data_IF_257795205190
#
_entry.id   IF_257795205190
#
_cell.length_a   1.000
_cell.length_b   1.000
_cell.length_c   1.000
_cell.angle_alpha   90.00
_cell.angle_beta   90.00
_cell.angle_gamma   90.00
#
_symmetry.space_group_name_H-M   'P 1'
#
loop_
_entity.id
_entity.type
_entity.pdbx_description
1 polymer ?
#
# COMPACT_ATOMS: atom_id res chain seq x y z
N UNK A 1 -45.52 -53.89 39.53
CA UNK A 1 -45.71 -52.32 38.56
C UNK A 1 -44.92 -51.37 38.47
N UNK A 2 -44.23 -52.00 39.74
CA UNK A 2 -43.34 -50.25 39.90
C UNK A 2 -41.70 -50.38 39.45
N UNK A 3 -41.18 -51.97 38.78
CA UNK A 3 -40.14 -51.92 38.65
C UNK A 3 -40.08 -51.12 37.26
N UNK A 4 -40.83 -51.62 36.22
CA UNK A 4 -41.27 -50.67 34.86
C UNK A 4 -40.52 -49.06 34.86
N UNK A 5 -41.57 -48.65 35.79
CA UNK A 5 -41.56 -47.33 35.97
C UNK A 5 -40.06 -46.69 36.32
N UNK A 6 -39.38 -47.02 37.67
CA UNK A 6 -37.96 -47.06 37.80
C UNK A 6 -37.23 -47.08 36.66
N UNK A 7 -36.94 -48.16 35.89
CA UNK A 7 -36.61 -48.45 34.54
C UNK A 7 -36.88 -47.63 33.06
N UNK A 8 -37.61 -47.04 33.12
CA UNK A 8 -38.10 -46.10 32.29
C UNK A 8 -37.52 -44.61 32.62
N UNK A 9 -37.62 -44.03 33.99
CA UNK A 9 -37.33 -42.94 34.45
C UNK A 9 -35.54 -42.81 34.53
N UNK A 10 -34.98 -43.88 34.64
CA UNK A 10 -33.28 -44.02 34.36
C UNK A 10 -33.50 -44.09 33.14
N UNK A 11 -34.13 -44.61 32.09
CA UNK A 11 -33.28 -44.83 30.59
C UNK A 11 -33.92 -42.56 30.40
N UNK A 12 -35.02 -41.97 30.44
CA UNK A 12 -35.02 -40.98 30.06
C UNK A 12 -34.28 -40.54 30.91
N UNK A 13 -33.43 -40.24 31.74
CA UNK A 13 -32.70 -39.45 32.71
C UNK A 13 -30.80 -39.24 31.70
N UNK A 14 -31.22 -41.27 31.16
CA UNK A 14 -29.59 -40.82 30.52
C UNK A 14 -29.77 -40.16 28.86
N UNK A 15 -31.02 -40.86 28.58
CA UNK A 15 -31.04 -39.77 26.96
C UNK A 15 -31.36 -38.17 27.60
N UNK A 16 -31.75 -37.71 28.59
CA UNK A 16 -31.29 -36.33 28.87
C UNK A 16 -30.66 -36.10 28.97
N UNK A 17 -29.20 -36.30 29.35
CA UNK A 17 -28.05 -36.24 29.76
C UNK A 17 -26.72 -36.54 28.36
N UNK A 18 -27.39 -37.75 27.50
CA UNK A 18 -26.36 -37.67 26.47
C UNK A 18 -26.94 -36.84 25.23
N UNK A 19 -28.15 -36.05 25.17
CA UNK A 19 -28.42 -35.03 24.33
C UNK A 19 -27.95 -33.83 24.86
N UNK A 20 -27.59 -33.80 26.42
CA UNK A 20 -26.99 -31.88 27.24
C UNK A 20 -25.53 -32.26 26.75
N UNK A 21 -24.88 -33.59 26.34
CA UNK A 21 -23.65 -34.03 26.07
C UNK A 21 -23.25 -33.62 24.96
N UNK A 22 -24.05 -34.31 23.89
CA UNK A 22 -24.20 -33.70 22.30
C UNK A 22 -24.16 -32.22 22.25
N UNK A 23 -25.65 -31.52 22.58
CA UNK A 23 -25.69 -29.58 22.74
C UNK A 23 -24.32 -29.22 23.10
N UNK A 24 -23.65 -29.35 24.07
CA UNK A 24 -22.38 -29.08 24.47
C UNK A 24 -21.32 -29.11 23.61
N UNK A 25 -20.95 -30.21 23.30
CA UNK A 25 -19.87 -30.58 22.15
C UNK A 25 -20.13 -29.81 20.71
N UNK A 26 -21.09 -30.11 20.03
CA UNK A 26 -21.76 -28.71 18.92
C UNK A 26 -22.10 -27.41 19.46
N UNK A 27 -22.01 -26.69 20.29
CA UNK A 27 -21.66 -26.03 20.83
C UNK A 27 -20.15 -25.19 21.13
N UNK A 28 -19.26 -26.46 21.61
CA UNK A 28 -18.06 -25.80 21.45
C UNK A 28 -17.16 -25.84 19.92
N UNK A 29 -17.53 -27.09 19.10
CA UNK A 29 -17.06 -27.15 18.13
C UNK A 29 -17.66 -25.83 17.20
N UNK A 30 -18.63 -25.51 17.30
CA UNK A 30 -19.33 -24.01 16.97
C UNK A 30 -18.36 -23.12 17.13
N UNK A 31 -18.15 -22.94 17.88
CA UNK A 31 -17.29 -21.85 18.91
C UNK A 31 -15.76 -21.87 18.01
N UNK A 32 -15.31 -22.68 17.99
CA UNK A 32 -13.40 -23.22 17.57
C UNK A 32 -13.86 -22.85 15.74
N UNK A 33 -15.22 -23.19 15.35
CA UNK A 33 -15.13 -22.98 14.07
C UNK A 33 -15.27 -21.39 13.93
N UNK A 34 -16.19 -20.55 14.75
CA UNK A 34 -16.07 -19.60 14.34
C UNK A 34 -14.68 -18.39 14.43
N UNK A 35 -13.82 -18.64 15.69
CA UNK A 35 -12.32 -18.45 15.71
C UNK A 35 -11.55 -18.90 14.86
N UNK A 36 -12.04 -19.81 14.55
CA UNK A 36 -10.81 -20.11 13.40
C UNK A 36 -10.86 -19.44 12.11
N UNK A 37 -12.20 -19.16 11.77
CA UNK A 37 -12.48 -18.24 10.42
C UNK A 37 -12.23 -17.27 11.02
N UNK A 38 -12.50 -16.63 12.26
CA UNK A 38 -11.78 -14.72 12.33
C UNK A 38 -10.51 -15.34 12.39
N UNK A 39 -9.80 -15.98 12.72
CA UNK A 39 -8.32 -15.81 12.44
C UNK A 39 -8.06 -15.99 11.42
N UNK A 40 -8.47 -16.90 10.22
CA UNK A 40 -7.83 -16.55 9.00
C UNK A 40 -8.69 -15.48 7.87
N UNK A 41 -9.76 -14.71 8.52
CA UNK A 41 -10.30 -13.37 8.18
C UNK A 41 -9.06 -12.59 8.66
N UNK A 42 -8.71 -11.98 9.62
CA UNK A 42 -7.67 -11.32 10.35
C UNK A 42 -6.15 -11.63 9.52
N UNK A 43 -5.54 -13.11 8.88
CA UNK A 43 -4.40 -12.79 8.33
C UNK A 43 -5.08 -12.39 6.29
N UNK A 44 -5.98 -12.84 6.77
CA UNK A 44 -6.06 -11.87 5.05
C UNK A 44 -6.52 -10.37 4.68
N UNK A 45 -6.91 -10.00 6.04
CA UNK A 45 -6.97 -8.75 5.79
C UNK A 45 -5.48 -7.73 6.39
N UNK A 46 -4.64 -8.37 5.92
CA UNK A 46 -2.99 -7.57 5.90
C UNK A 46 -3.04 -7.13 4.39
N UNK A 47 -3.94 -6.00 4.43
CA UNK A 47 -4.10 -5.46 2.94
C UNK A 47 -2.92 -4.40 2.68
N UNK A 48 -1.68 -4.83 1.55
CA UNK A 48 -0.42 -4.01 1.83
C UNK A 48 -1.08 -2.11 1.54
N UNK A 49 -1.52 -1.59 2.35
CA UNK A 49 -1.22 -0.12 2.70
C UNK A 49 -0.20 0.63 1.88
N UNK A 50 -0.23 0.91 0.27
CA UNK A 50 0.49 1.37 -0.46
C UNK A 50 0.35 3.22 0.15
N UNK A 51 1.11 3.35 1.59
CA UNK A 51 1.39 4.91 1.76
C UNK A 51 1.98 6.09 0.79
N UNK A 52 1.17 6.51 0.68
CA UNK A 52 1.86 8.09 -0.39
C UNK A 52 2.71 9.04 0.67
N UNK A 53 3.49 9.50 -0.20
CA UNK A 53 4.13 10.73 0.26
C UNK A 53 3.74 12.03 -0.36
N UNK A 54 2.89 13.10 -0.18
CA UNK A 54 3.09 14.15 -0.76
C UNK A 54 4.02 15.25 -0.56
N UNK A 55 4.73 15.50 -2.06
CA UNK A 55 5.49 16.78 -1.56
C UNK A 55 5.27 18.03 -2.26
N UNK A 56 5.84 18.88 -1.81
CA UNK A 56 6.00 20.72 -3.13
C UNK A 56 6.78 21.06 -2.83
N UNK A 57 7.40 21.33 -4.02
CA UNK A 57 8.46 22.05 -4.50
C UNK A 57 8.42 22.75 -5.84
N UNK A 58 9.47 24.10 -5.82
CA UNK A 58 9.61 25.17 -6.42
C UNK A 58 10.88 24.75 -7.73
N UNK A 59 10.29 24.30 -8.98
CA UNK A 59 11.71 24.30 -9.97
C UNK A 59 11.96 25.76 -10.50
N UNK A 60 13.46 25.82 -10.44
CA UNK A 60 13.96 27.15 -11.03
C UNK A 60 13.71 27.23 -12.43
N UNK A 61 13.50 28.28 -12.92
CA UNK A 61 13.22 28.68 -14.66
C UNK A 61 14.33 28.07 -15.47
N UNK A 62 15.67 27.78 -14.88
CA UNK A 62 16.74 27.63 -15.49
C UNK A 62 16.61 25.80 -15.59
N UNK A 63 17.72 25.39 -16.46
CA UNK A 63 17.63 23.88 -16.62
C UNK A 63 18.26 23.01 -15.18
N UNK A 64 18.17 23.11 -14.48
CA UNK A 64 18.72 22.59 -12.64
C UNK A 64 18.09 21.13 -12.46
N UNK A 65 18.82 20.08 -12.11
CA UNK A 65 18.24 18.98 -11.54
C UNK A 65 17.33 19.55 -10.24
N UNK A 66 16.32 19.43 -9.30
CA UNK A 66 15.50 19.24 -8.31
C UNK A 66 15.13 18.35 -7.78
N UNK A 67 15.56 17.62 -6.45
CA UNK A 67 14.85 16.55 -5.75
C UNK A 67 13.45 16.84 -5.37
N UNK A 68 12.21 16.24 -5.89
CA UNK A 68 11.12 16.50 -5.85
C UNK A 68 10.56 15.51 -4.08
N UNK A 69 11.06 14.45 -4.56
CA UNK A 69 11.39 13.37 -2.91
C UNK A 69 12.13 12.53 -2.66
N UNK A 70 12.59 12.19 -1.38
CA UNK A 70 13.55 11.46 -1.46
C UNK A 70 13.20 10.68 -0.03
N UNK A 71 13.33 9.23 -0.29
CA UNK A 71 13.07 8.24 1.33
C UNK A 71 13.63 6.96 0.92
N UNK A 72 13.19 6.09 2.09
CA UNK A 72 13.39 5.04 1.95
C UNK A 72 12.42 3.97 1.64
N UNK A 73 12.89 3.04 0.38
CA UNK A 73 11.84 2.51 0.37
C UNK A 73 11.24 1.37 1.10
N UNK A 74 9.73 1.66 1.86
CA UNK A 74 9.25 0.72 2.80
C UNK A 74 8.27 -0.53 2.19
N UNK A 75 7.45 -0.82 1.08
CA UNK A 75 6.67 -1.39 0.35
C UNK A 75 7.34 -2.29 -0.39
N UNK A 76 6.76 -3.29 -0.52
CA UNK A 76 7.44 -4.87 -1.51
C UNK A 76 6.80 -4.61 -2.84
N UNK A 77 6.11 -3.28 -3.19
CA UNK A 77 6.09 -3.24 -4.40
C UNK A 77 7.72 -2.55 -5.60
N UNK A 78 7.86 -3.30 -6.67
CA UNK A 78 9.04 -3.51 -7.44
C UNK A 78 9.04 -2.18 -8.07
N UNK A 79 8.29 -0.80 -8.38
CA UNK A 79 8.25 0.04 -8.81
C UNK A 79 8.06 1.43 -7.90
N UNK A 80 8.22 2.37 -8.52
CA UNK A 80 7.71 3.74 -7.53
C UNK A 80 6.38 4.22 -7.88
N UNK A 81 5.67 4.43 -7.32
CA UNK A 81 4.51 5.01 -8.00
C UNK A 81 4.06 6.67 -8.13
N UNK A 82 4.34 7.13 -8.99
CA UNK A 82 3.95 8.68 -8.90
C UNK A 82 3.07 8.69 -9.57
N UNK A 83 1.96 9.93 -8.50
CA UNK A 83 0.56 10.61 -8.78
C UNK A 83 0.18 11.57 -8.42
N UNK A 84 -1.01 11.88 -8.88
CA UNK A 84 -1.65 13.08 -8.77
C UNK A 84 -0.75 14.71 -8.60
N UNK A 85 0.22 14.33 -9.94
CA UNK A 85 1.45 15.15 -9.68
C UNK A 85 0.46 16.80 -10.71
N UNK A 86 0.31 17.86 -9.63
CA UNK A 86 -0.26 19.01 -10.52
C UNK A 86 1.20 19.98 -10.48
N UNK A 87 1.86 20.43 -11.94
CA UNK A 87 2.43 21.67 -12.23
C UNK A 87 2.30 23.20 -11.43
N UNK A 88 2.26 23.85 -10.74
CA UNK A 88 1.64 25.41 -10.62
C UNK A 88 1.38 25.84 -11.68
N UNK A 89 0.63 27.50 -11.50
CA UNK A 89 -0.12 27.69 -12.36
C UNK A 89 1.01 28.49 -13.90
N UNK A 90 0.39 28.00 -14.84
CA UNK A 90 -0.15 28.79 -15.96
C UNK A 90 0.90 29.68 -16.17
N UNK A 91 1.78 29.88 -17.55
CA UNK A 91 1.88 30.61 -18.74
C UNK A 91 1.53 29.46 -20.14
N UNK A 92 2.56 28.77 -19.81
CA UNK A 92 2.57 28.04 -21.21
C UNK A 92 3.14 26.69 -21.66
N UNK A 93 2.15 26.29 -21.15
CA UNK A 93 2.01 24.20 -21.18
C UNK A 93 3.36 24.12 -21.25
N UNK A 94 3.78 24.14 -19.90
CA UNK A 94 5.08 23.86 -19.08
C UNK A 94 4.60 22.16 -18.71
N UNK A 95 6.38 21.83 -19.23
CA UNK A 95 6.72 20.40 -19.17
C UNK A 95 8.06 20.14 -17.66
N UNK A 96 7.75 18.95 -17.45
CA UNK A 96 9.57 18.62 -16.53
C UNK A 96 9.66 16.90 -16.58
N UNK A 97 10.84 16.79 -16.86
CA UNK A 97 11.72 15.72 -17.12
C UNK A 97 11.91 15.15 -15.90
N UNK A 98 11.55 13.88 -15.80
CA UNK A 98 11.54 13.30 -14.51
C UNK A 98 11.77 11.91 -14.26
N UNK A 99 12.92 11.56 -13.56
CA UNK A 99 13.06 10.08 -13.36
C UNK A 99 13.67 9.81 -12.16
N UNK A 100 13.52 8.60 -11.62
CA UNK A 100 14.38 7.95 -10.31
C UNK A 100 15.86 7.58 -10.57
N UNK A 101 16.32 7.73 -8.79
CA UNK A 101 18.04 7.29 -8.76
C UNK A 101 17.48 6.37 -7.32
N UNK A 102 18.97 5.85 -7.25
CA UNK A 102 18.57 4.77 -6.14
C UNK A 102 20.37 5.32 -5.85
N UNK A 103 20.19 4.85 -4.53
CA UNK A 103 21.86 5.27 -3.95
C UNK A 103 22.23 3.87 -3.48
N UNK A 104 23.39 3.86 -4.02
CA UNK A 104 24.17 2.51 -4.68
C UNK A 104 26.13 3.33 -4.43
N UNK A 105 26.80 2.50 -3.61
CA UNK A 105 27.93 2.88 -3.50
C UNK A 105 28.25 4.13 -3.06
N UNK A 106 27.87 4.77 -2.20
CA UNK A 106 27.84 6.59 -2.11
C UNK A 106 27.84 7.11 -3.15
N UNK A 107 27.06 6.96 -4.23
CA UNK A 107 26.73 7.76 -5.06
C UNK A 107 24.78 7.65 -5.53
N UNK A 108 24.22 8.12 -6.53
CA UNK A 108 23.26 8.11 -6.69
C UNK A 108 23.05 7.69 -8.18
N UNK A 109 22.65 6.78 -8.43
CA UNK A 109 22.43 5.93 -9.51
C UNK A 109 20.71 5.91 -10.60
N UNK A 110 20.85 6.56 -11.75
CA UNK A 110 19.53 6.29 -12.36
C UNK A 110 19.25 5.45 -12.47
N UNK A 111 18.02 4.81 -12.40
CA UNK A 111 17.17 4.01 -12.55
C UNK A 111 16.07 3.19 -13.35
N UNK A 112 15.75 4.67 -13.88
CA UNK A 112 14.21 4.82 -14.77
C UNK A 112 14.77 5.25 -15.83
N UNK A 113 13.85 5.56 -17.15
CA UNK A 113 14.29 6.18 -17.79
C UNK A 113 12.94 7.56 -17.49
N UNK A 114 13.63 8.84 -18.38
CA UNK A 114 12.96 9.95 -18.26
C UNK A 114 11.86 10.49 -18.69
N UNK A 115 10.87 10.18 -18.00
CA UNK A 115 9.68 10.60 -18.29
C UNK A 115 9.19 12.20 -18.34
N UNK A 116 8.29 12.46 -19.28
CA UNK A 116 8.13 14.15 -19.40
C UNK A 116 6.46 14.54 -19.04
N UNK A 117 6.52 15.25 -17.65
CA UNK A 117 5.23 15.22 -17.18
C UNK A 117 4.49 16.85 -17.48
N UNK A 118 3.41 16.67 -18.00
CA UNK A 118 2.77 17.84 -18.60
C UNK A 118 2.21 18.95 -17.61
N UNK A 119 1.90 19.95 -17.38
CA UNK A 119 0.81 20.45 -16.84
C UNK A 119 -0.49 19.79 -17.66
N UNK A 120 -1.71 19.80 -15.74
CA UNK A 120 -2.91 19.29 -16.66
C UNK A 120 -3.25 17.70 -16.79
N UNK A 121 -2.34 16.97 -17.13
CA UNK A 121 -2.10 15.90 -17.44
C UNK A 121 -1.61 14.67 -16.33
N UNK A 122 -2.23 13.10 -16.27
CA UNK A 122 -1.51 12.38 -15.31
C UNK A 122 -2.99 11.47 -15.06
N UNK A 123 -3.18 10.80 -14.21
CA UNK A 123 -1.59 10.34 -13.05
C UNK A 123 -0.60 9.18 -14.16
N UNK A 124 0.62 10.24 -13.91
CA UNK A 124 1.81 9.54 -14.70
C UNK A 124 2.76 8.47 -13.56
N UNK A 125 2.64 7.25 -14.29
CA UNK A 125 3.35 6.46 -13.63
C UNK A 125 4.69 5.74 -14.12
N UNK A 126 6.02 6.25 -13.17
CA UNK A 126 7.37 6.05 -13.24
C UNK A 126 7.36 4.48 -12.96
N UNK A 127 8.06 3.75 -14.04
CA UNK A 127 8.18 2.57 -13.87
C UNK A 127 9.87 2.53 -13.56
N UNK A 128 10.14 1.73 -12.03
CA UNK A 128 12.10 2.24 -12.40
C UNK A 128 12.25 0.55 -12.43
N UNK A 129 13.33 0.47 -12.83
CA UNK A 129 13.96 -1.23 -12.75
C UNK A 129 13.41 -1.71 -11.36
N UNK A 130 13.56 -3.46 -11.10
CA UNK A 130 12.78 -3.64 -9.81
C UNK A 130 14.00 -2.79 -9.02
N UNK A 131 12.74 -2.23 -7.40
CA UNK A 131 14.04 -1.66 -6.49
C UNK A 131 13.51 -2.82 -5.26
N UNK A 132 14.54 -2.84 -4.07
CA UNK A 132 13.92 -3.62 -3.43
C UNK A 132 13.41 -2.67 -1.84
N UNK A 133 12.74 -3.45 -0.74
CA UNK A 133 12.78 -2.87 0.61
C UNK A 133 13.91 -2.36 0.90
N UNK A 134 13.88 -1.72 1.56
CA UNK A 134 15.16 -0.15 2.25
C UNK A 134 16.30 0.09 1.43
N UNK A 135 15.67 -0.10 0.12
CA UNK A 135 16.50 0.57 -0.89
C UNK A 135 16.09 2.21 -0.96
N UNK A 136 17.55 3.28 -0.95
CA UNK A 136 17.13 4.35 -0.33
C UNK A 136 16.93 5.29 -1.89
N UNK A 137 16.43 6.07 -2.17
CA UNK A 137 15.34 6.24 -3.67
C UNK A 137 15.24 8.18 -3.28
N UNK A 138 15.12 8.49 -4.73
CA UNK A 138 14.82 9.98 -5.00
C UNK A 138 14.26 9.77 -6.24
N UNK A 139 13.11 10.75 -6.43
CA UNK A 139 12.65 10.95 -7.39
C UNK A 139 13.09 12.52 -7.67
N UNK A 140 13.61 12.73 -9.27
CA UNK A 140 14.52 13.54 -9.73
C UNK A 140 13.19 14.12 -10.76
N UNK A 141 13.40 16.09 -10.70
CA UNK A 141 13.16 16.76 -11.67
C UNK A 141 13.94 17.37 -12.13
N UNK A 142 13.53 17.95 -13.44
CA UNK A 142 14.35 19.42 -14.44
C UNK A 142 12.88 19.72 -15.26
N UNK A 143 13.34 21.21 -15.61
CA UNK A 143 12.40 21.98 -16.53
C UNK A 143 12.92 21.22 -17.58
N UNK A 144 11.45 21.12 -18.39
CA UNK A 144 11.88 20.46 -19.90
C UNK A 144 13.29 21.45 -20.98
N UNK A 145 12.12 22.82 -20.73
CA UNK A 145 12.67 23.79 -21.49
C UNK A 145 13.11 24.85 -20.85
N UNK A 146 14.01 25.90 -20.90
CA UNK A 146 13.87 26.80 -20.07
C UNK A 146 12.67 27.91 -19.96
N UNK A 147 12.89 28.47 -18.94
CA UNK A 147 11.47 29.66 -18.66
C UNK A 147 12.38 30.44 -17.94
N UNK A 148 11.28 32.11 -18.21
CA UNK A 148 11.99 33.14 -17.21
C UNK A 148 11.06 33.16 -15.71
N UNK A 149 10.35 31.95 -15.50
CA UNK A 149 10.03 32.23 -14.53
C UNK A 149 10.00 30.85 -13.71
N UNK A 150 10.16 30.50 -12.21
CA UNK A 150 10.01 29.85 -11.33
C UNK A 150 8.51 28.96 -10.93
N UNK A 151 8.71 27.67 -11.02
CA UNK A 151 7.31 27.21 -11.16
C UNK A 151 6.86 25.81 -10.34
N UNK A 152 6.08 25.37 -9.38
CA UNK A 152 5.45 25.01 -8.57
C UNK A 152 5.28 23.61 -8.93
N UNK A 153 5.49 22.53 -7.96
CA UNK A 153 5.32 21.32 -8.38
C UNK A 153 4.65 20.48 -7.27
N UNK A 154 3.61 20.41 -7.12
CA UNK A 154 2.80 19.09 -6.13
C UNK A 154 2.46 17.91 -6.64
N UNK A 155 2.76 16.56 -5.79
CA UNK A 155 2.20 15.13 -6.20
C UNK A 155 2.18 14.53 -5.18
N UNK A 156 2.20 12.99 -5.08
CA UNK A 156 2.36 12.22 -4.41
C UNK A 156 3.20 10.65 -4.93
N UNK A 157 4.19 10.08 -4.20
CA UNK A 157 4.71 9.66 -4.41
C UNK A 157 4.68 8.33 -3.19
N UNK A 158 4.67 6.73 -3.68
CA UNK A 158 5.14 5.64 -2.57
C UNK A 158 6.58 5.09 -2.81
N UNK A 159 7.03 6.24 -1.89
CA UNK A 159 8.16 5.74 -1.32
C UNK A 159 8.31 4.86 -0.06
N UNK A 160 6.79 4.82 0.60
CA UNK A 160 6.32 3.90 2.04
C UNK A 160 6.89 2.67 1.44
#
# INVERSE_FOLDING_TARGET
MAKVYTFLDKKNKQMKNQKKGETIMTLKKLKLSILTMGIVFIMFVSVAYAAYVSYNVTLPGFKVNVTLLQGTKSTNNYYVKHRNILIGPHTDGQAMNVWVEKYVNDDWVKISDTEVHYEGQGPYTLFTNPTNKGDLIRVRAENKSLSVYKYGAIGEIDLY
#
